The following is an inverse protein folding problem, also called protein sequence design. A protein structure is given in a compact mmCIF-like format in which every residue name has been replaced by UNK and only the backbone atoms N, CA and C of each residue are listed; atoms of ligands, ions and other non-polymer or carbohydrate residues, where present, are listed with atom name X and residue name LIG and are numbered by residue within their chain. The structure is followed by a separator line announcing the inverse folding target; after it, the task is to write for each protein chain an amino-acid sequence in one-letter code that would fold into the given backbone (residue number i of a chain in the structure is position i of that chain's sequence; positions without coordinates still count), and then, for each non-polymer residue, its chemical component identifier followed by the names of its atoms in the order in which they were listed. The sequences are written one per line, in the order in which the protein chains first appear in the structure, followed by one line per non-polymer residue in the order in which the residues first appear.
data_IF_830373514720
#
_entry.id   IF_830373514720
#
_cell.length_a   1.000
_cell.length_b   1.000
_cell.length_c   1.000
_cell.angle_alpha   90.00
_cell.angle_beta   90.00
_cell.angle_gamma   90.00
#
_symmetry.space_group_name_H-M   'P 1'
#
loop_
_entity.id
_entity.type
_entity.pdbx_description
1 polymer ?
#
# COMPACT_ATOMS: atom_id res chain seq x y z
N UNK A 1 -61.78 -25.99 -44.01
CA UNK A 1 -61.03 -26.84 -42.67
C UNK A 1 -60.44 -25.54 -41.86
N UNK A 2 -60.40 -24.38 -41.86
CA UNK A 2 -60.92 -24.11 -40.23
C UNK A 2 -59.26 -23.97 -39.53
N UNK A 3 -59.30 -22.30 -39.86
CA UNK A 3 -58.77 -21.02 -38.93
C UNK A 3 -58.30 -21.22 -37.55
N UNK A 4 -56.99 -21.58 -37.38
CA UNK A 4 -56.84 -21.81 -35.70
C UNK A 4 -56.91 -20.52 -35.16
N UNK A 5 -58.04 -19.34 -34.76
CA UNK A 5 -57.83 -18.61 -33.69
C UNK A 5 -56.92 -18.74 -32.29
N UNK A 6 -55.96 -18.09 -32.69
CA UNK A 6 -55.18 -18.38 -30.98
C UNK A 6 -55.42 -17.28 -30.66
N UNK A 7 -56.00 -16.94 -29.37
CA UNK A 7 -56.01 -15.75 -29.00
C UNK A 7 -54.65 -15.75 -28.26
N UNK A 8 -53.85 -14.27 -28.27
CA UNK A 8 -53.68 -13.60 -27.36
C UNK A 8 -53.78 -13.21 -26.16
N UNK A 9 -53.88 -14.09 -25.20
CA UNK A 9 -54.17 -13.60 -23.56
C UNK A 9 -53.54 -12.97 -23.69
N UNK A 10 -54.26 -11.17 -23.04
CA UNK A 10 -53.33 -10.02 -22.20
C UNK A 10 -52.90 -10.65 -20.81
N UNK A 11 -52.08 -11.07 -20.68
CA UNK A 11 -51.66 -11.47 -19.23
C UNK A 11 -51.15 -9.87 -18.88
N UNK A 12 -51.73 -9.90 -17.78
CA UNK A 12 -51.72 -8.31 -17.00
C UNK A 12 -50.27 -8.33 -17.02
N UNK A 13 -49.64 -7.08 -17.53
CA UNK A 13 -48.23 -6.18 -17.19
C UNK A 13 -48.22 -6.24 -15.30
N UNK A 14 -47.82 -7.29 -14.70
CA UNK A 14 -47.84 -6.94 -13.53
C UNK A 14 -46.45 -6.25 -13.08
N UNK A 15 -46.50 -4.58 -12.99
CA UNK A 15 -45.95 -3.47 -12.65
C UNK A 15 -45.38 -4.27 -11.06
N UNK A 16 -43.74 -4.16 -11.11
CA UNK A 16 -43.32 -4.04 -9.99
C UNK A 16 -43.73 -3.24 -8.43
N UNK A 17 -44.48 -4.17 -7.79
CA UNK A 17 -44.82 -3.21 -6.68
C UNK A 17 -43.52 -2.15 -6.00
N UNK A 18 -43.88 -0.99 -6.37
CA UNK A 18 -42.94 0.57 -5.53
C UNK A 18 -42.64 -0.50 -4.09
N UNK A 19 -41.34 -0.13 -4.12
CA UNK A 19 -40.44 -0.25 -2.94
C UNK A 19 -41.39 0.70 -1.84
N UNK A 20 -41.89 -0.08 -0.45
CA UNK A 20 -42.29 1.30 0.14
C UNK A 20 -41.68 2.18 0.59
N UNK A 21 -42.05 3.61 0.17
CA UNK A 21 -40.97 4.65 0.29
C UNK A 21 -40.38 4.54 1.39
N UNK A 22 -39.48 4.86 1.88
CA UNK A 22 -38.80 4.98 3.06
C UNK A 22 -39.39 6.34 3.61
N UNK A 23 -39.80 6.36 4.63
CA UNK A 23 -40.05 7.59 5.44
C UNK A 23 -38.76 8.66 5.19
N UNK A 24 -38.76 9.87 4.03
CA UNK A 24 -38.22 10.95 4.45
C UNK A 24 -37.37 11.76 5.38
N UNK A 25 -36.41 11.31 6.14
CA UNK A 25 -36.01 11.88 7.03
C UNK A 25 -35.13 13.05 7.28
N UNK A 26 -35.05 14.37 7.76
CA UNK A 26 -33.90 15.06 7.94
C UNK A 26 -32.29 14.66 8.17
N UNK A 27 -31.44 15.02 7.55
CA UNK A 27 -30.37 14.58 7.95
C UNK A 27 -29.58 15.26 9.27
N UNK A 28 -28.92 14.63 9.83
CA UNK A 28 -28.17 15.20 11.48
C UNK A 28 -27.80 16.67 11.00
N UNK A 29 -27.87 17.63 12.08
CA UNK A 29 -27.45 18.79 12.25
C UNK A 29 -25.91 19.53 11.99
N UNK A 30 -25.02 17.88 12.06
CA UNK A 30 -23.98 18.22 11.80
C UNK A 30 -23.64 17.43 10.10
N UNK A 31 -24.41 17.82 9.29
CA UNK A 31 -24.63 17.55 7.89
C UNK A 31 -25.24 18.32 7.40
N UNK A 32 -25.03 18.63 5.89
CA UNK A 32 -25.82 19.60 4.82
C UNK A 32 -26.72 19.06 4.78
N UNK A 33 -28.01 20.04 4.79
CA UNK A 33 -29.22 19.16 4.94
C UNK A 33 -30.00 19.30 3.94
N UNK A 34 -29.37 19.68 2.86
CA UNK A 34 -30.09 19.48 1.49
C UNK A 34 -29.28 18.78 0.34
N UNK A 35 -29.99 17.69 -0.97
CA UNK A 35 -28.87 17.27 -1.48
C UNK A 35 -27.96 18.50 -2.37
N UNK A 36 -28.21 19.27 -2.49
CA UNK A 36 -27.80 20.18 -3.42
C UNK A 36 -26.53 20.69 -3.09
N UNK A 37 -26.57 21.35 -1.51
CA UNK A 37 -25.39 21.79 -0.72
C UNK A 37 -24.70 20.41 -0.61
N UNK A 38 -25.05 19.18 -0.37
CA UNK A 38 -23.74 18.04 -0.13
C UNK A 38 -23.01 18.07 -1.79
N UNK A 39 -23.81 18.29 -2.62
CA UNK A 39 -23.19 18.37 -4.00
C UNK A 39 -22.27 19.33 -4.45
N UNK A 40 -22.52 20.71 -3.96
CA UNK A 40 -21.64 21.54 -3.84
C UNK A 40 -20.62 21.50 -3.03
N UNK A 41 -20.25 21.26 -1.79
CA UNK A 41 -19.52 20.87 -1.28
C UNK A 41 -18.75 20.05 -1.95
N UNK A 42 -19.30 18.85 -2.18
CA UNK A 42 -18.25 17.77 -2.90
C UNK A 42 -17.85 18.29 -3.94
N UNK A 43 -18.69 19.32 -5.04
CA UNK A 43 -17.59 19.46 -6.29
C UNK A 43 -16.19 20.98 -5.77
N UNK A 44 -17.01 21.63 -4.69
CA UNK A 44 -15.49 22.57 -3.94
C UNK A 44 -14.59 21.33 -3.69
N UNK A 45 -14.89 19.99 -3.13
CA UNK A 45 -13.73 19.73 -2.69
C UNK A 45 -12.81 19.06 -3.62
N UNK A 46 -13.40 19.01 -5.03
CA UNK A 46 -13.05 18.19 -5.85
C UNK A 46 -11.52 19.20 -6.15
N UNK A 47 -12.12 20.00 -6.76
CA UNK A 47 -11.10 21.22 -6.95
C UNK A 47 -9.92 21.43 -6.33
N UNK A 48 -10.02 21.49 -4.62
CA UNK A 48 -9.51 21.47 -3.38
C UNK A 48 -8.39 20.34 -3.38
N UNK A 49 -8.82 19.01 -3.78
CA UNK A 49 -7.82 17.72 -4.18
C UNK A 49 -7.08 18.33 -5.43
N UNK A 50 -7.62 18.66 -6.13
CA UNK A 50 -6.78 18.71 -7.60
C UNK A 50 -5.51 19.69 -7.49
N UNK A 51 -6.46 20.78 -6.47
CA UNK A 51 -5.04 22.13 -6.61
C UNK A 51 -4.55 21.93 -5.34
N UNK A 52 -4.54 21.27 -4.17
CA UNK A 52 -3.51 21.04 -3.25
C UNK A 52 -2.76 19.73 -3.28
N UNK A 53 -3.15 18.92 -3.96
CA UNK A 53 -2.75 17.36 -3.97
C UNK A 53 -2.29 16.79 -2.85
N UNK A 54 -3.31 16.73 -1.99
CA UNK A 54 -2.97 15.47 -0.35
C UNK A 54 -3.00 14.28 -1.10
N UNK A 55 -1.68 13.09 -0.50
CA UNK A 55 -1.51 12.27 -0.69
C UNK A 55 -2.02 11.16 0.01
N UNK A 56 -2.76 10.18 -0.11
CA UNK A 56 -3.15 9.00 0.90
C UNK A 56 -2.02 8.36 0.86
N UNK A 57 -2.04 7.09 1.98
CA UNK A 57 -2.98 7.26 3.00
C UNK A 57 -2.46 8.24 4.23
N UNK A 58 -3.64 8.81 4.89
CA UNK A 58 -3.24 10.57 5.33
C UNK A 58 -3.48 10.12 7.04
N UNK A 59 -2.96 10.75 7.61
CA UNK A 59 -3.29 10.47 8.90
C UNK A 59 -4.95 11.48 9.40
N UNK A 60 -5.88 11.11 10.15
CA UNK A 60 -7.13 11.74 10.56
C UNK A 60 -6.96 13.41 10.99
N UNK A 61 -5.53 13.22 11.94
CA UNK A 61 -5.22 14.64 12.68
C UNK A 61 -4.92 15.78 11.13
N UNK A 62 -4.26 15.42 10.21
CA UNK A 62 -3.96 16.13 8.69
C UNK A 62 -5.30 16.33 8.04
N UNK A 63 -6.08 15.24 7.57
CA UNK A 63 -7.26 15.24 6.88
C UNK A 63 -7.87 16.32 7.87
N UNK A 64 -7.96 16.46 9.33
CA UNK A 64 -8.53 17.13 9.83
C UNK A 64 -7.86 18.61 9.73
N UNK A 65 -6.71 19.60 9.41
CA UNK A 65 -6.12 20.02 8.84
C UNK A 65 -6.43 20.37 7.15
N UNK A 66 -6.60 20.12 6.01
CA UNK A 66 -7.24 19.79 5.33
C UNK A 66 -8.72 20.34 5.42
N UNK A 67 -9.54 20.02 6.15
CA UNK A 67 -11.05 20.02 5.99
C UNK A 67 -11.48 20.97 7.40
N UNK A 68 -10.56 21.58 7.97
CA UNK A 68 -10.44 23.04 8.97
C UNK A 68 -9.89 24.30 7.66
N UNK A 69 -9.75 24.21 6.74
CA UNK A 69 -9.15 25.07 5.45
C UNK A 69 -10.16 24.80 4.75
N UNK A 70 -11.16 23.97 4.30
CA UNK A 70 -11.98 23.80 3.21
C UNK A 70 -13.50 24.65 4.10
N UNK A 71 -13.49 24.82 5.05
CA UNK A 71 -14.87 25.13 5.96
C UNK A 71 -14.62 26.53 5.78
N UNK A 72 -13.43 27.15 6.16
CA UNK A 72 -12.80 28.30 6.17
C UNK A 72 -13.27 28.87 4.65
N UNK A 73 -12.75 28.64 3.72
CA UNK A 73 -12.83 28.68 2.48
C UNK A 73 -14.36 28.54 1.68
N UNK A 74 -14.89 28.16 2.49
CA UNK A 74 -16.11 27.45 1.71
C UNK A 74 -17.57 28.05 2.72
N UNK A 75 -17.05 28.90 3.61
CA UNK A 75 -17.92 30.39 5.00
C UNK A 75 -18.58 29.35 5.59
N UNK A 76 -18.98 28.27 5.67
CA UNK A 76 -19.61 27.15 5.98
C UNK A 76 -19.76 26.48 7.39
N UNK A 77 -20.51 26.38 8.07
CA UNK A 77 -20.46 25.88 9.73
C UNK A 77 -19.34 24.63 9.96
N UNK A 78 -18.67 25.46 10.93
CA UNK A 78 -17.64 24.53 11.29
C UNK A 78 -18.51 22.67 11.92
N UNK A 79 -19.58 23.24 12.18
CA UNK A 79 -19.94 21.62 12.52
C UNK A 79 -20.14 20.45 11.30
N UNK A 80 -19.94 20.70 10.56
CA UNK A 80 -19.63 20.18 9.13
C UNK A 80 -18.48 19.76 8.83
N UNK A 81 -17.47 19.95 9.38
CA UNK A 81 -15.98 19.43 9.40
C UNK A 81 -15.57 18.34 9.03
N UNK A 82 -16.54 17.37 10.14
CA UNK A 82 -15.86 15.66 10.24
C UNK A 82 -16.58 15.18 8.27
N UNK A 83 -17.80 15.78 8.47
CA UNK A 83 -18.18 15.56 6.86
C UNK A 83 -17.62 15.63 5.97
N UNK A 84 -16.96 16.88 5.77
CA UNK A 84 -15.66 17.40 5.28
C UNK A 84 -14.49 16.76 4.72
N UNK A 85 -14.13 16.47 5.60
CA UNK A 85 -12.90 15.24 5.71
C UNK A 85 -13.16 14.26 5.53
N UNK A 86 -14.52 13.41 5.97
CA UNK A 86 -14.39 12.04 4.96
C UNK A 86 -14.71 12.38 3.27
N UNK A 87 -15.08 13.09 2.57
CA UNK A 87 -15.23 13.45 1.57
C UNK A 87 -13.64 14.13 0.81
N UNK A 88 -13.11 14.49 2.00
CA UNK A 88 -11.64 15.02 1.04
C UNK A 88 -10.77 13.34 1.46
N UNK A 89 -10.86 12.90 2.09
CA UNK A 89 -10.63 11.23 2.26
C UNK A 89 -11.22 10.67 0.49
N UNK A 90 -12.23 10.44 0.30
CA UNK A 90 -12.66 9.82 -0.76
C UNK A 90 -12.30 10.33 -1.67
N UNK A 91 -11.60 11.37 -2.23
CA UNK A 91 -11.14 12.23 -3.54
C UNK A 91 -9.92 12.30 -3.48
N UNK A 92 -9.43 11.69 -2.35
CA UNK A 92 -7.79 11.19 -2.27
C UNK A 92 -7.61 10.25 -2.47
N UNK A 93 -8.70 9.02 -2.94
CA UNK A 93 -8.16 7.68 -3.14
C UNK A 93 -9.12 7.58 -4.16
N UNK A 94 -9.99 8.96 -4.49
CA UNK A 94 -10.90 8.14 -5.59
C UNK A 94 -10.39 7.22 -7.30
N UNK A 95 -9.27 7.97 -7.54
CA UNK A 95 -8.82 7.43 -8.58
C UNK A 95 -7.54 6.08 -8.25
N UNK A 96 -7.47 5.51 -6.94
CA UNK A 96 -6.76 4.63 -6.55
C UNK A 96 -7.96 3.40 -7.02
N UNK A 97 -9.11 3.66 -6.21
CA UNK A 97 -10.28 2.85 -5.81
C UNK A 97 -10.51 2.22 -7.72
N UNK A 98 -10.48 3.70 -8.46
CA UNK A 98 -10.78 3.32 -9.58
C UNK A 98 -9.94 2.07 -10.44
N UNK A 99 -9.01 2.44 -10.01
CA UNK A 99 -7.73 1.54 -11.00
C UNK A 99 -7.97 0.05 -10.36
N UNK A 100 -8.53 -0.24 -9.42
CA UNK A 100 -8.57 -1.74 -8.69
C UNK A 100 -9.60 -2.59 -9.50
N UNK A 101 -9.30 -3.62 -9.60
CA UNK A 101 -10.15 -4.44 -10.52
C UNK A 101 -11.65 -4.93 -9.58
N UNK A 102 -12.78 -4.98 -9.87
CA UNK A 102 -14.17 -5.03 -9.54
C UNK A 102 -14.32 -6.05 -8.43
N UNK A 103 -13.87 -7.19 -8.52
CA UNK A 103 -13.45 -8.39 -7.99
C UNK A 103 -12.45 -8.25 -6.94
N UNK A 104 -11.70 -7.52 -6.66
CA UNK A 104 -11.05 -7.48 -5.79
C UNK A 104 -11.67 -5.63 -5.02
N UNK A 105 -12.99 -5.22 -4.74
CA UNK A 105 -13.69 -4.66 -4.19
C UNK A 105 -14.73 -5.41 -3.25
N UNK A 106 -14.72 -4.77 -1.95
CA UNK A 106 -15.47 -4.76 -1.15
C UNK A 106 -16.71 -3.67 -0.90
N UNK A 107 -18.09 -4.16 -1.30
CA UNK A 107 -19.14 -3.24 -0.55
C UNK A 107 -19.29 -3.52 0.53
N UNK A 108 -19.31 -2.44 1.29
CA UNK A 108 -19.78 -2.84 2.86
C UNK A 108 -20.85 -1.83 3.25
N UNK A 109 -22.38 -2.46 3.42
CA UNK A 109 -23.40 -1.86 3.93
C UNK A 109 -23.99 -1.92 5.21
N UNK A 110 -24.23 -0.96 5.74
CA UNK A 110 -24.93 -1.24 7.21
C UNK A 110 -26.04 -1.60 7.15
N UNK A 111 -26.82 -2.54 7.96
CA UNK A 111 -28.57 -2.91 7.95
C UNK A 111 -29.27 -2.07 8.42
N UNK A 112 -29.04 -0.97 8.69
CA UNK A 112 -29.43 0.48 9.06
C UNK A 112 -30.38 0.71 7.59
N UNK A 113 -29.88 0.56 6.28
CA UNK A 113 -30.64 0.84 5.08
C UNK A 113 -32.07 0.20 5.03
N UNK A 114 -32.16 -1.32 5.76
CA UNK A 114 -33.31 -1.77 5.69
C UNK A 114 -34.28 -1.17 6.25
N UNK A 115 -35.89 -1.12 6.28
CA UNK A 115 -36.76 -0.91 6.86
C UNK A 115 -37.14 -2.22 8.02
N UNK A 116 -36.58 -1.44 9.27
CA UNK A 116 -35.97 -2.65 10.25
C UNK A 116 -37.90 -3.79 10.58
N UNK A 117 -38.69 -2.83 10.32
CA UNK A 117 -40.12 -3.56 10.83
C UNK A 117 -40.60 -4.99 10.04
N UNK A 118 -39.94 -4.34 8.93
CA UNK A 118 -40.56 -5.62 7.60
C UNK A 118 -39.67 -6.30 7.27
N UNK A 119 -37.74 -5.96 7.55
CA UNK A 119 -37.56 -6.72 6.81
C UNK A 119 -37.23 -8.21 7.38
N UNK A 120 -37.27 -9.18 6.35
CA UNK A 120 -37.14 -10.99 6.53
C UNK A 120 -35.94 -11.57 6.55
N UNK A 121 -34.97 -10.60 6.60
CA UNK A 121 -34.07 -11.14 6.32
C UNK A 121 -33.02 -11.45 8.32
N UNK A 122 -32.48 -13.18 7.73
CA UNK A 122 -32.08 -13.44 9.05
C UNK A 122 -30.46 -12.61 8.96
N UNK A 123 -29.96 -12.62 10.47
CA UNK A 123 -28.72 -12.58 10.74
C UNK A 123 -28.16 -13.83 11.35
N UNK A 124 -26.51 -13.59 10.81
CA UNK A 124 -25.54 -14.49 10.78
C UNK A 124 -24.48 -13.98 11.97
N UNK A 125 -23.11 -14.49 11.94
CA UNK A 125 -21.74 -14.28 12.30
C UNK A 125 -21.22 -13.27 11.85
N UNK A 126 -22.00 -13.26 10.64
CA UNK A 126 -21.04 -12.28 9.52
C UNK A 126 -21.56 -10.73 9.63
N UNK A 127 -23.27 -11.12 9.46
CA UNK A 127 -23.78 -9.71 9.20
C UNK A 127 -25.70 -10.30 9.01
N UNK A 128 -26.21 -9.07 7.92
CA UNK A 128 -27.28 -9.01 7.46
C UNK A 128 -27.28 -10.12 6.42
N UNK A 129 -27.97 -10.73 6.32
CA UNK A 129 -28.08 -11.85 4.81
C UNK A 129 -29.46 -11.25 4.28
N UNK A 130 -29.27 -10.40 3.23
CA UNK A 130 -30.22 -10.00 2.33
C UNK A 130 -31.09 -11.13 1.57
N UNK A 131 -32.22 -11.23 1.67
CA UNK A 131 -33.68 -11.83 1.25
C UNK A 131 -33.96 -11.58 0.12
N UNK A 132 -33.72 -10.25 -0.33
CA UNK A 132 -34.07 -9.54 -2.08
C UNK A 132 -35.41 -9.24 -1.75
N UNK A 133 -36.09 -8.56 -0.73
CA UNK A 133 -37.73 -8.80 -0.58
C UNK A 133 -38.47 -7.17 -1.17
N UNK A 134 -37.03 -6.26 -2.10
CA UNK A 134 -37.54 -5.24 -2.31
C UNK A 134 -38.12 -4.17 -1.90
N UNK A 135 -37.63 -4.06 0.18
CA UNK A 135 -38.27 -3.20 0.58
C UNK A 135 -37.31 -2.09 0.75
N UNK A 136 -36.27 -2.38 0.51
CA UNK A 136 -34.84 -1.14 0.58
C UNK A 136 -33.77 -1.25 -0.22
N UNK A 137 -32.92 -0.38 -0.37
CA UNK A 137 -32.11 0.17 -1.39
C UNK A 137 -31.08 -0.82 -1.11
N UNK A 138 -30.77 -1.64 -0.18
CA UNK A 138 -29.95 -3.11 0.36
C UNK A 138 -29.53 -3.78 -0.99
N UNK A 139 -30.91 -4.66 -1.58
CA UNK A 139 -31.12 -5.34 -2.52
C UNK A 139 -30.94 -4.89 -3.58
N UNK A 140 -30.66 -3.73 -4.48
CA UNK A 140 -30.59 -2.98 -5.69
C UNK A 140 -28.72 -2.52 -5.52
N UNK A 141 -28.45 -2.16 -4.47
CA UNK A 141 -27.12 -1.99 -4.64
C UNK A 141 -26.44 -3.60 -4.48
N UNK A 142 -26.74 -4.52 -3.73
CA UNK A 142 -25.98 -5.74 -3.58
C UNK A 142 -26.22 -6.29 -5.37
N UNK A 143 -27.30 -6.33 -5.57
CA UNK A 143 -26.87 -7.22 -6.87
C UNK A 143 -26.14 -6.68 -8.14
N UNK A 144 -26.20 -5.37 -7.97
CA UNK A 144 -25.57 -3.98 -8.63
C UNK A 144 -23.80 -4.59 -8.52
N UNK A 145 -23.84 -4.64 -7.47
CA UNK A 145 -22.21 -5.00 -7.13
C UNK A 145 -21.48 -6.30 -7.20
N UNK A 146 -22.65 -7.04 -6.87
CA UNK A 146 -22.51 -8.69 -7.54
C UNK A 146 -22.21 -8.53 -8.80
N UNK A 147 -22.85 -8.26 -9.61
CA UNK A 147 -22.87 -8.06 -11.27
C UNK A 147 -21.47 -8.03 -11.71
N UNK A 148 -21.10 -6.82 -11.10
CA UNK A 148 -20.01 -5.75 -11.20
C UNK A 148 -18.56 -6.46 -11.31
N UNK A 149 -18.88 -7.75 -10.26
CA UNK A 149 -18.01 -8.60 -9.13
C UNK A 149 -17.67 -8.59 -8.07
N UNK A 150 -17.96 -7.33 -7.13
CA UNK A 150 -17.52 -7.02 -5.98
C UNK A 150 -17.92 -8.13 -5.06
N UNK A 151 -17.09 -8.13 -3.87
CA UNK A 151 -17.99 -8.93 -2.64
C UNK A 151 -18.20 -7.98 -1.86
N UNK A 152 -19.97 -8.06 -1.46
CA UNK A 152 -20.88 -7.43 -0.58
C UNK A 152 -20.89 -7.95 0.59
N UNK A 153 -20.86 -7.11 1.65
CA UNK A 153 -21.31 -7.88 3.15
C UNK A 153 -22.11 -6.52 3.49
N UNK A 154 -23.03 -6.86 4.43
CA UNK A 154 -24.46 -6.18 4.94
C UNK A 154 -23.94 -6.58 6.42
N UNK A 155 -22.84 -5.41 7.12
CA UNK A 155 -22.23 -5.75 8.11
C UNK A 155 -21.76 -4.06 9.00
N UNK A 156 -21.91 -4.24 10.16
CA UNK A 156 -21.03 -3.35 10.96
C UNK A 156 -19.90 -3.74 11.58
N UNK A 157 -19.65 -4.55 11.29
CA UNK A 157 -17.93 -5.55 11.83
C UNK A 157 -16.89 -5.40 11.25
N UNK A 158 -15.74 -4.83 11.70
CA UNK A 158 -14.30 -4.69 11.21
C UNK A 158 -13.96 -5.69 11.30
N UNK A 159 -14.08 -6.84 12.38
CA UNK A 159 -13.34 -7.99 12.49
C UNK A 159 -12.87 -8.64 10.94
N UNK A 160 -14.31 -9.05 10.10
CA UNK A 160 -14.13 -9.68 8.66
C UNK A 160 -13.77 -8.97 7.78
N UNK A 161 -14.21 -7.77 7.89
CA UNK A 161 -13.35 -6.59 6.88
C UNK A 161 -11.87 -6.46 7.14
N UNK A 162 -11.45 -6.52 8.21
CA UNK A 162 -9.63 -6.46 7.97
C UNK A 162 -9.12 -7.96 7.89
N UNK A 163 -9.82 -8.94 8.13
CA UNK A 163 -9.93 -10.26 7.80
C UNK A 163 -9.38 -10.27 6.02
N UNK A 164 -10.31 -10.18 5.35
CA UNK A 164 -10.25 -9.99 4.05
C UNK A 164 -8.97 -8.86 3.43
N UNK A 165 -8.94 -7.63 4.12
CA UNK A 165 -7.56 -6.81 3.66
C UNK A 165 -6.64 -7.79 4.19
N UNK A 166 -6.32 -8.40 5.28
CA UNK A 166 -5.34 -9.02 5.29
C UNK A 166 -4.60 -10.33 4.76
N UNK A 167 -6.03 -10.76 4.21
CA UNK A 167 -5.71 -11.97 3.53
C UNK A 167 -5.18 -11.60 2.01
N UNK A 168 -5.49 -10.60 1.57
CA UNK A 168 -5.19 -10.01 0.04
C UNK A 168 -6.28 -9.46 -1.00
N UNK A 169 -7.87 -10.82 -0.20
CA UNK A 169 -9.17 -10.90 -1.13
C UNK A 169 -9.34 -9.61 -1.88
N UNK A 170 -9.57 -8.51 -0.76
CA UNK A 170 -9.78 -7.20 -1.10
C UNK A 170 -8.54 -6.22 -1.02
N UNK A 171 -8.66 -5.59 -1.97
CA UNK A 171 -7.53 -4.49 -1.93
C UNK A 171 -8.48 -3.09 -2.06
N UNK A 172 -10.01 -2.76 -1.61
CA UNK A 172 -10.45 -1.56 -1.56
C UNK A 172 -12.01 -1.58 -1.20
N UNK A 173 -12.01 -1.03 -0.91
CA UNK A 173 -13.66 -0.33 -0.31
C UNK A 173 -14.37 0.57 -0.28
N UNK A 174 -15.73 0.61 -0.92
CA UNK A 174 -16.70 1.31 -0.57
C UNK A 174 -17.61 1.03 0.11
N UNK A 175 -17.09 2.13 1.26
CA UNK A 175 -18.65 1.89 2.28
C UNK A 175 -19.61 2.94 2.76
N UNK A 176 -20.42 2.38 3.13
CA UNK A 176 -21.69 3.27 3.49
C UNK A 176 -21.91 2.83 5.45
N UNK A 177 -21.67 4.41 5.94
CA UNK A 177 -22.39 3.96 7.41
C UNK A 177 -22.02 5.48 8.01
N UNK A 178 -22.58 5.80 8.95
CA UNK A 178 -22.93 6.72 10.13
C UNK A 178 -21.33 7.83 10.61
N UNK A 179 -21.21 8.62 10.44
CA UNK A 179 -19.85 9.20 10.85
C UNK A 179 -19.13 8.70 12.01
N UNK A 180 -19.77 8.62 13.01
CA UNK A 180 -19.16 8.03 14.14
C UNK A 180 -18.33 6.61 14.09
N UNK A 181 -19.13 6.02 13.27
CA UNK A 181 -18.64 4.57 12.71
C UNK A 181 -17.27 4.25 11.65
N UNK A 182 -17.23 5.89 10.88
CA UNK A 182 -16.58 5.97 10.18
C UNK A 182 -15.24 6.67 10.37
N UNK A 183 -15.42 7.01 11.68
CA UNK A 183 -14.39 7.70 12.90
C UNK A 183 -13.27 6.49 13.21
N UNK A 184 -13.93 5.41 13.34
CA UNK A 184 -13.66 4.58 14.28
C UNK A 184 -12.82 3.34 13.52
N UNK A 185 -13.48 3.30 12.15
CA UNK A 185 -12.95 2.62 11.21
C UNK A 185 -11.28 2.92 10.53
N UNK A 186 -11.31 4.36 10.42
CA UNK A 186 -10.79 4.42 9.31
C UNK A 186 -8.81 4.61 10.03
N UNK A 187 -8.60 4.61 11.36
CA UNK A 187 -7.26 4.37 11.67
C UNK A 187 -6.83 2.81 10.94
N UNK A 188 -7.73 1.85 11.11
CA UNK A 188 -7.79 0.43 10.47
C UNK A 188 -7.00 0.49 9.19
N UNK A 189 -7.87 1.25 8.48
CA UNK A 189 -7.92 1.32 6.69
C UNK A 189 -6.73 2.19 6.42
N UNK A 190 -6.42 3.05 7.36
CA UNK A 190 -5.12 3.89 7.06
C UNK A 190 -4.11 3.22 7.38
N UNK A 191 -3.83 2.49 8.22
CA UNK A 191 -2.83 1.61 9.06
C UNK A 191 -2.53 0.23 7.72
N UNK A 192 -3.62 -0.25 7.00
CA UNK A 192 -3.43 -0.92 5.82
C UNK A 192 -3.18 -0.67 4.80
N UNK A 193 -2.98 1.31 4.58
CA UNK A 193 -2.97 1.27 3.19
C UNK A 193 -4.04 0.77 2.19
N UNK A 194 -5.77 1.19 2.80
CA UNK A 194 -6.40 0.33 1.47
C UNK A 194 -7.21 1.36 0.96
N UNK A 195 -7.43 1.51 -0.14
CA UNK A 195 -8.25 2.37 -0.46
C UNK A 195 -9.34 2.69 -0.33
N UNK A 196 -10.23 3.68 0.34
CA UNK A 196 -11.23 3.55 1.04
C UNK A 196 -12.40 4.77 0.40
N UNK A 197 -13.51 4.73 0.01
CA UNK A 197 -14.36 5.69 0.11
C UNK A 197 -15.65 5.33 0.47
N UNK A 198 -16.20 6.12 1.30
CA UNK A 198 -17.81 6.08 2.39
C UNK A 198 -18.35 7.08 1.66
N UNK A 199 -19.62 6.66 1.87
CA UNK A 199 -20.94 7.50 1.88
C UNK A 199 -21.83 7.52 3.29
N UNK A 200 -21.51 8.84 3.93
CA UNK A 200 -22.41 8.88 5.09
C UNK A 200 -23.55 8.39 5.19
N UNK A 201 -24.39 8.05 6.11
CA UNK A 201 -25.70 7.57 6.08
C UNK A 201 -25.90 9.06 6.95
N UNK A 202 -27.49 9.82 6.04
CA UNK A 202 -27.98 11.08 6.94
C UNK A 202 -28.43 10.46 8.17
N UNK A 203 -28.79 9.68 8.76
CA UNK A 203 -29.03 9.27 9.87
C UNK A 203 -28.33 8.35 10.62
N UNK A 204 -28.11 8.61 11.87
CA UNK A 204 -27.48 7.54 13.24
C UNK A 204 -28.09 6.57 14.07
N UNK A 205 -29.38 6.85 14.22
CA UNK A 205 -30.17 6.23 15.31
C UNK A 205 -30.58 4.24 14.46
N UNK A 206 -29.54 4.00 13.34
CA UNK A 206 -29.44 3.19 13.13
C UNK A 206 -30.98 2.57 12.96
N UNK A 207 -31.64 3.34 12.23
CA UNK A 207 -33.46 3.14 12.21
C UNK A 207 -33.29 3.53 11.26
N UNK A 208 -34.18 2.95 10.11
CA UNK A 208 -34.63 3.24 8.67
C UNK A 208 -33.77 4.72 8.28
N UNK A 209 -32.21 4.62 8.21
CA UNK A 209 -31.54 5.39 7.93
C UNK A 209 -31.64 5.58 6.10
N UNK A 210 -30.74 6.43 5.64
CA UNK A 210 -30.98 6.99 4.08
C UNK A 210 -29.58 7.69 3.91
N UNK A 211 -29.34 7.70 2.38
CA UNK A 211 -28.17 7.97 2.10
C UNK A 211 -27.92 8.27 0.51
N UNK A 212 -27.31 9.54 0.27
CA UNK A 212 -27.61 9.90 -0.69
C UNK A 212 -26.78 8.68 -1.64
N UNK A 213 -27.84 8.41 -2.68
CA UNK A 213 -28.02 6.70 -3.06
C UNK A 213 -27.05 7.11 -4.72
N UNK A 214 -27.35 8.44 -4.80
CA UNK A 214 -26.17 8.41 -6.49
C UNK A 214 -24.92 8.48 -6.25
N UNK A 215 -24.31 8.79 -5.11
CA UNK A 215 -23.45 9.09 -4.69
C UNK A 215 -22.51 7.20 -4.67
N UNK A 216 -23.27 6.30 -4.25
CA UNK A 216 -22.86 4.77 -4.25
C UNK A 216 -23.02 4.29 -5.39
N UNK A 217 -23.91 4.78 -6.29
CA UNK A 217 -24.09 4.51 -7.84
C UNK A 217 -22.62 4.72 -8.23
N UNK A 218 -22.22 5.74 -8.33
CA UNK A 218 -21.27 6.50 -8.71
C UNK A 218 -19.77 5.76 -8.15
N UNK A 219 -19.21 5.59 -7.15
CA UNK A 219 -18.65 4.88 -6.57
C UNK A 219 -18.29 3.68 -6.92
N UNK A 220 -19.32 3.10 -7.07
CA UNK A 220 -19.43 1.15 -7.59
C UNK A 220 -18.73 1.02 -8.82
N UNK A 221 -19.41 2.03 -9.44
CA UNK A 221 -19.06 2.52 -11.21
C UNK A 221 -17.45 2.83 -11.32
N UNK A 222 -16.98 3.39 -10.29
CA UNK A 222 -15.74 3.76 -11.05
C UNK A 222 -14.57 3.07 -11.58
N UNK A 223 -14.36 3.37 -12.52
CA UNK A 223 -13.03 2.55 -13.19
C UNK A 223 -12.11 3.71 -14.19
N UNK A 224 -10.67 3.24 -13.45
CA UNK A 224 -9.59 4.12 -14.95
C UNK A 224 -9.09 2.97 -16.00
N UNK A 225 -8.49 3.98 -16.88
CA UNK A 225 -8.03 3.15 -17.83
C UNK A 225 -6.52 2.85 -16.85
N UNK A 226 -5.63 3.11 -15.86
CA UNK A 226 -4.79 2.62 -15.22
C UNK A 226 -4.94 1.31 -14.60
N UNK A 227 -4.38 0.33 -14.88
CA UNK A 227 -4.79 -0.86 -14.32
C UNK A 227 -3.18 -1.46 -13.29
N UNK A 228 -2.62 -0.53 -13.13
CA UNK A 228 -1.32 -0.46 -12.03
C UNK A 228 -2.04 -1.22 -10.83
N UNK A 229 -1.22 -2.49 -10.81
CA UNK A 229 -1.97 -3.55 -9.76
C UNK A 229 -1.57 -3.12 -8.56
N UNK A 230 -1.97 -3.04 -7.54
CA UNK A 230 -1.22 -3.35 -6.05
C UNK A 230 -0.43 -4.13 -6.15
N UNK A 231 0.79 -4.51 -5.38
CA UNK A 231 1.61 -5.43 -5.54
C UNK A 231 1.37 -5.96 -3.77
N UNK A 232 1.17 -7.25 -3.94
CA UNK A 232 1.45 -7.72 -2.90
C UNK A 232 2.33 -7.75 -1.74
N UNK A 233 2.83 -6.33 -0.98
CA UNK A 233 3.63 -6.69 -0.61
C UNK A 233 4.16 -7.61 0.13
N UNK A 234 3.24 -8.39 1.33
CA UNK A 234 3.16 -9.26 2.53
C UNK A 234 3.85 -10.68 1.34
N UNK A 235 3.07 -11.03 0.51
CA UNK A 235 3.92 -12.63 -0.22
C UNK A 235 5.07 -11.92 -0.78
N UNK A 236 5.42 -10.66 -1.36
CA UNK A 236 6.46 -10.37 -1.68
C UNK A 236 7.86 -10.03 -0.89
N UNK A 237 7.60 -9.72 0.33
CA UNK A 237 8.50 -9.92 1.67
C UNK A 237 8.68 -11.44 2.21
N UNK A 238 7.39 -12.14 2.07
CA UNK A 238 8.17 -13.44 2.26
C UNK A 238 8.80 -14.24 1.05
N UNK A 239 8.37 -14.11 -0.33
CA UNK A 239 9.65 -14.13 -1.29
C UNK A 239 11.00 -14.03 -1.02
N UNK A 240 10.78 -12.39 -0.38
CA UNK A 240 12.42 -11.88 -0.39
C UNK A 240 12.91 -12.69 1.12
N UNK A 241 12.37 -12.94 2.00
CA UNK A 241 12.97 -13.55 3.25
C UNK A 241 13.25 -14.56 2.71
N UNK A 242 12.61 -15.27 2.29
CA UNK A 242 12.85 -16.84 1.65
C UNK A 242 14.41 -17.02 1.05
N UNK A 243 14.83 -15.97 0.32
CA UNK A 243 16.23 -16.04 -0.11
C UNK A 243 17.00 -15.92 0.97
N UNK A 244 16.82 -15.64 1.80
CA UNK A 244 17.77 -15.94 2.98
C UNK A 244 17.60 -17.27 3.87
N UNK A 245 16.85 -18.27 3.43
CA UNK A 245 17.17 -18.97 4.37
C UNK A 245 17.86 -19.77 3.83
N UNK A 246 18.62 -21.46 4.85
CA UNK A 246 19.89 -21.88 4.04
C UNK A 246 19.98 -22.88 3.08
N UNK A 247 18.35 -23.34 2.50
CA UNK A 247 18.53 -23.65 1.06
C UNK A 247 18.24 -23.07 0.09
N UNK A 248 17.77 -21.82 0.46
CA UNK A 248 17.40 -20.92 -0.64
C UNK A 248 19.28 -20.25 -1.11
N UNK A 249 20.01 -19.83 0.21
CA UNK A 249 21.28 -19.47 -0.15
C UNK A 249 22.46 -20.86 -0.92
N UNK A 250 22.24 -21.81 -0.45
CA UNK A 250 22.92 -22.59 -0.94
C UNK A 250 22.46 -23.14 -2.56
N UNK A 251 21.40 -22.45 -3.28
CA UNK A 251 21.15 -22.23 -4.52
C UNK A 251 21.41 -21.66 -5.21
N UNK A 252 21.62 -20.23 -4.61
CA UNK A 252 22.18 -18.90 -4.84
C UNK A 252 23.64 -19.04 -5.03
N UNK A 253 24.07 -18.52 -4.06
CA UNK A 253 25.17 -18.89 -3.54
C UNK A 253 25.95 -20.09 -3.51
N UNK A 254 25.73 -21.07 -4.17
CA UNK A 254 26.56 -22.46 -4.17
C UNK A 254 26.91 -22.92 -2.85
N UNK A 255 28.03 -24.22 -2.91
CA UNK A 255 28.32 -24.85 -1.79
C UNK A 255 29.52 -24.11 -1.02
N UNK A 256 29.31 -24.06 0.20
CA UNK A 256 30.05 -23.31 1.00
C UNK A 256 31.63 -23.50 1.29
N UNK A 257 32.57 -23.32 0.82
CA UNK A 257 33.90 -23.90 1.16
C UNK A 257 35.04 -22.95 2.05
N UNK A 258 34.73 -23.83 3.20
CA UNK A 258 35.29 -23.53 4.65
C UNK A 258 34.82 -22.24 5.27
N UNK A 259 35.36 -21.92 6.91
CA UNK A 259 34.71 -21.00 7.73
C UNK A 259 34.52 -19.49 7.06
N UNK A 260 35.87 -18.78 6.54
CA UNK A 260 35.04 -17.69 6.25
C UNK A 260 33.38 -17.24 5.55
N UNK A 261 33.30 -18.62 4.59
CA UNK A 261 32.44 -18.47 3.40
C UNK A 261 31.26 -18.91 4.18
N UNK A 262 31.44 -19.59 5.94
CA UNK A 262 30.53 -20.49 6.26
C UNK A 262 30.09 -19.24 7.26
N UNK A 263 30.46 -18.24 7.99
CA UNK A 263 30.25 -16.78 8.92
C UNK A 263 29.47 -16.24 7.43
N UNK A 264 30.24 -16.05 6.66
CA UNK A 264 29.57 -14.82 5.98
C UNK A 264 28.10 -15.17 5.52
N UNK A 265 27.76 -16.67 4.75
CA UNK A 265 26.38 -16.80 4.80
C UNK A 265 25.22 -16.92 6.23
N UNK A 266 26.30 -17.78 7.36
CA UNK A 266 25.00 -17.76 8.94
C UNK A 266 25.12 -15.97 9.05
N UNK A 267 26.15 -15.21 8.65
CA UNK A 267 25.86 -13.42 8.64
C UNK A 267 24.09 -12.77 8.17
N UNK A 268 24.77 -13.09 6.98
CA UNK A 268 23.89 -13.26 5.10
C UNK A 268 22.12 -13.46 6.46
N UNK A 269 22.08 -14.97 6.92
CA UNK A 269 20.98 -15.51 7.11
C UNK A 269 20.46 -15.04 8.86
N UNK A 270 21.11 -14.34 9.53
CA UNK A 270 20.67 -13.58 11.11
C UNK A 270 19.98 -12.32 10.67
N UNK A 271 19.05 -11.83 11.45
CA UNK A 271 17.87 -11.05 11.20
C UNK A 271 18.33 -9.75 10.54
N UNK A 272 17.06 -9.08 10.11
CA UNK A 272 17.29 -7.72 9.88
C UNK A 272 16.24 -7.81 8.84
N UNK A 273 15.82 -6.16 8.79
CA UNK A 273 14.25 -5.59 7.96
C UNK A 273 14.54 -5.71 6.68
N UNK A 274 15.60 -6.46 5.55
CA UNK A 274 15.81 -6.90 4.20
C UNK A 274 15.27 -5.79 3.09
N UNK A 275 14.97 -4.34 3.81
CA UNK A 275 14.47 -3.32 2.98
C UNK A 275 15.27 -3.01 1.78
N UNK A 276 16.16 -3.32 1.80
CA UNK A 276 16.88 -3.18 0.06
C UNK A 276 16.89 -4.14 -0.91
N UNK A 277 16.74 -5.38 -0.66
CA UNK A 277 16.44 -6.65 -1.63
C UNK A 277 15.08 -6.29 -1.55
N UNK A 278 14.07 -6.12 -0.58
CA UNK A 278 12.21 -5.79 -0.85
C UNK A 278 11.89 -4.78 -2.19
N UNK A 279 12.95 -2.96 -1.75
CA UNK A 279 12.55 -2.15 -2.44
C UNK A 279 13.39 -2.54 -4.56
N UNK A 280 14.30 -3.08 -4.19
CA UNK A 280 14.63 -3.99 -5.40
C UNK A 280 13.49 -5.05 -6.33
N UNK A 281 12.85 -5.59 -5.53
CA UNK A 281 12.19 -6.75 -6.05
C UNK A 281 10.64 -5.77 -6.13
N UNK A 282 10.52 -4.72 -5.75
CA UNK A 282 9.33 -4.35 -6.06
C UNK A 282 9.33 -3.39 -6.94
N UNK A 283 10.50 -2.54 -7.26
CA UNK A 283 10.44 -2.12 -8.30
C UNK A 283 10.32 -2.96 -9.76
N UNK A 284 10.90 -4.47 -9.32
CA UNK A 284 10.79 -5.26 -10.94
C UNK A 284 9.43 -5.47 -11.13
N UNK A 285 8.52 -5.94 -9.95
CA UNK A 285 6.97 -6.20 -10.06
C UNK A 285 6.04 -5.12 -9.95
N UNK A 286 6.42 -3.79 -9.95
CA UNK A 286 5.54 -2.10 -10.13
C UNK A 286 6.13 -2.26 -11.98
N UNK A 287 7.18 -2.73 -12.40
CA UNK A 287 7.43 -2.13 -13.84
C UNK A 287 6.90 -3.62 -14.66
N UNK A 288 6.31 -4.76 -14.56
CA UNK A 288 6.67 -6.07 -15.21
C UNK A 288 4.93 -6.40 -14.85
N UNK A 289 4.15 -6.62 -16.03
CA UNK A 289 2.88 -7.10 -15.79
C UNK A 289 2.91 -8.90 -15.58
N UNK A 290 4.00 -9.18 -14.38
CA UNK A 290 4.12 -10.65 -14.07
C UNK A 290 2.38 -10.70 -12.64
N UNK A 291 1.68 -11.50 -12.69
CA UNK A 291 0.53 -12.19 -11.84
C UNK A 291 1.34 -12.91 -11.08
N UNK A 292 2.94 -13.49 -11.33
CA UNK A 292 3.39 -14.51 -10.56
C UNK A 292 4.79 -13.52 -9.45
N UNK A 293 3.98 -13.55 -8.26
CA UNK A 293 4.93 -13.02 -6.89
C UNK A 293 6.40 -13.89 -7.22
N UNK A 294 6.24 -14.96 -7.81
CA UNK A 294 7.91 -15.87 -7.59
C UNK A 294 8.67 -14.99 -7.94
N UNK A 295 10.16 -14.91 -7.05
CA UNK A 295 11.44 -14.25 -7.81
C UNK A 295 11.67 -15.22 -8.65
N UNK A 296 12.46 -14.72 -9.74
CA UNK A 296 12.80 -15.34 -10.76
C UNK A 296 14.39 -15.30 -10.21
N UNK A 297 15.08 -16.67 -10.80
CA UNK A 297 16.28 -16.93 -9.87
C UNK A 297 17.34 -16.06 -10.31
N UNK A 298 17.42 -15.08 -11.21
CA UNK A 298 18.04 -14.12 -11.24
C UNK A 298 17.59 -12.73 -10.56
N UNK A 299 16.45 -12.74 -10.26
CA UNK A 299 15.95 -11.55 -9.20
C UNK A 299 16.60 -12.16 -7.87
N UNK A 300 16.21 -13.75 -7.54
CA UNK A 300 17.22 -13.35 -6.38
C UNK A 300 18.26 -13.43 -6.13
N UNK A 301 19.40 -13.55 -7.09
CA UNK A 301 20.76 -13.60 -7.36
C UNK A 301 21.21 -11.96 -7.14
N UNK A 302 20.31 -10.98 -7.64
CA UNK A 302 19.97 -9.32 -7.25
C UNK A 302 19.70 -9.27 -5.69
N UNK A 303 18.82 -9.75 -5.03
CA UNK A 303 18.28 -9.52 -4.27
C UNK A 303 19.70 -10.33 -3.07
N UNK A 304 19.77 -10.92 -2.85
CA UNK A 304 21.16 -11.82 -2.23
C UNK A 304 22.26 -10.67 -2.12
N UNK A 305 22.82 -9.91 -3.70
CA UNK A 305 23.55 -9.27 -4.06
C UNK A 305 23.41 -8.11 -3.32
N UNK A 306 22.48 -7.40 -3.56
CA UNK A 306 22.29 -6.11 -2.75
C UNK A 306 22.59 -6.41 -1.49
N UNK A 307 22.02 -7.22 -0.40
CA UNK A 307 22.13 -7.66 0.84
C UNK A 307 23.75 -7.87 1.31
N UNK A 308 24.15 -8.49 0.65
CA UNK A 308 25.78 -8.82 0.78
C UNK A 308 26.43 -7.60 0.83
N UNK A 309 25.99 -6.56 -0.11
CA UNK A 309 26.56 -4.98 0.06
C UNK A 309 26.67 -4.56 1.53
N UNK A 310 25.32 -4.68 1.89
CA UNK A 310 24.49 -4.14 3.09
C UNK A 310 25.11 -4.68 4.04
N UNK A 311 25.03 -6.09 4.48
CA UNK A 311 25.64 -6.79 5.06
C UNK A 311 27.32 -6.98 5.63
N UNK A 312 27.98 -6.34 4.24
CA UNK A 312 29.25 -6.18 4.42
C UNK A 312 29.73 -4.90 4.63
N UNK A 313 28.93 -3.29 4.68
CA UNK A 313 29.01 -2.15 5.47
C UNK A 313 28.93 -2.35 7.13
N UNK A 314 27.94 -3.04 7.40
CA UNK A 314 27.36 -3.61 8.81
C UNK A 314 28.54 -4.08 9.38
N UNK A 315 29.57 -4.65 9.38
CA UNK A 315 30.28 -5.51 9.88
C UNK A 315 31.48 -4.53 9.99
N UNK A 316 31.41 -3.97 8.93
CA UNK A 316 33.00 -3.19 9.20
C UNK A 316 32.35 -1.62 9.77
N UNK A 317 31.23 -1.44 9.78
CA UNK A 317 30.70 -0.45 10.90
C UNK A 317 30.33 -0.78 11.92
N UNK A 318 30.45 -2.19 12.32
CA UNK A 318 30.79 -2.34 14.10
C UNK A 318 32.36 -2.54 14.25
N UNK A 319 33.18 -2.73 13.58
CA UNK A 319 34.61 -2.45 13.85
C UNK A 319 34.98 -1.28 14.17
N UNK A 320 34.08 -0.39 12.67
CA UNK A 320 34.60 1.00 13.18
C UNK A 320 34.24 1.44 14.24
N UNK A 321 33.13 1.10 14.76
CA UNK A 321 32.48 2.18 16.04
C UNK A 321 32.71 1.31 17.04
N UNK A 322 32.91 0.11 17.04
CA UNK A 322 33.64 -0.82 18.54
C UNK A 322 32.39 -1.52 19.21
N UNK A 323 31.16 -1.72 18.51
CA UNK A 323 29.74 -2.28 18.85
C UNK A 323 29.89 -3.47 18.59
N UNK A 324 30.15 -3.69 20.35
CA UNK A 324 30.06 -5.30 20.86
C UNK A 324 28.52 -6.24 20.23
N UNK A 325 27.72 -5.30 20.25
CA UNK A 325 26.37 -6.23 19.96
C UNK A 325 25.22 -5.23 18.74
N UNK A 326 24.92 -6.66 17.94
CA UNK A 326 24.19 -5.57 16.50
C UNK A 326 22.85 -6.58 16.47
N UNK A 327 21.39 -5.89 16.40
CA UNK A 327 20.31 -7.18 16.26
C UNK A 327 19.85 -7.80 17.85
N UNK A 328 20.52 -7.77 19.02
CA UNK A 328 20.43 -8.23 20.00
C UNK A 328 21.68 -9.63 19.84
N UNK A 329 22.55 -9.54 19.22
CA UNK A 329 23.48 -10.66 18.73
C UNK A 329 25.14 -9.98 19.12
N UNK A 330 25.80 -10.98 19.36
CA UNK A 330 27.47 -10.62 19.72
C UNK A 330 27.65 -9.51 17.95
N UNK A 331 28.55 -9.26 17.30
CA UNK A 331 28.84 -8.97 16.58
C UNK A 331 30.35 -9.91 15.75
N UNK A 332 30.39 -10.07 14.78
CA UNK A 332 31.37 -10.55 14.21
C UNK A 332 32.86 -10.49 14.96
N UNK A 333 33.35 -9.46 15.24
CA UNK A 333 34.53 -8.58 15.55
C UNK A 333 34.62 -9.24 17.17
N UNK A 334 33.47 -9.15 17.83
CA UNK A 334 33.68 -9.43 19.72
C UNK A 334 34.01 -10.80 19.52
N UNK A 335 32.79 -11.61 18.64
CA UNK A 335 33.25 -13.17 18.57
C UNK A 335 34.19 -13.77 17.57
N UNK A 336 34.76 -13.57 16.85
CA UNK A 336 35.53 -14.44 16.26
C UNK A 336 36.94 -12.95 15.84
N UNK A 337 37.02 -12.17 16.70
CA UNK A 337 38.33 -11.18 16.40
C UNK A 337 37.92 -10.40 15.18
N UNK A 338 38.84 -9.19 15.17
CA UNK A 338 38.82 -8.59 14.16
C UNK A 338 39.41 -9.02 12.42
N UNK A 339 40.69 -9.24 12.84
CA UNK A 339 40.99 -9.89 10.99
C UNK A 339 40.01 -11.05 10.26
N UNK A 340 39.21 -11.64 11.26
CA UNK A 340 38.23 -12.96 10.49
C UNK A 340 37.11 -12.05 9.96
N UNK A 341 36.38 -10.73 11.02
CA UNK A 341 35.41 -9.86 10.63
C UNK A 341 35.47 -9.34 9.34
N UNK A 342 36.85 -8.74 9.06
CA UNK A 342 37.06 -8.04 7.90
C UNK A 342 37.28 -9.02 7.12
N UNK A 343 37.93 -9.79 7.00
CA UNK A 343 37.68 -10.75 6.22
C UNK A 343 36.41 -11.17 5.75
N UNK A 344 35.27 -11.56 6.44
CA UNK A 344 34.53 -11.88 6.03
C UNK A 344 32.93 -9.90 5.79
N UNK A 345 33.63 -9.39 5.83
CA UNK A 345 33.14 -8.37 5.41
C UNK A 345 33.87 -8.11 3.68
N UNK A 346 34.77 -8.27 3.48
CA UNK A 346 35.89 -8.03 1.91
C UNK A 346 35.00 -9.32 1.43
N UNK A 347 35.32 -10.85 1.81
CA UNK A 347 34.32 -11.68 1.12
C UNK A 347 32.60 -11.30 0.51
N UNK A 348 31.59 -11.01 1.32
CA UNK A 348 30.26 -10.25 0.81
C UNK A 348 30.52 -9.32 -0.14
N UNK A 349 31.51 -8.16 -0.11
CA UNK A 349 31.78 -7.55 -1.25
C UNK A 349 31.82 -8.25 -2.47
N UNK A 350 32.81 -8.88 -2.40
CA UNK A 350 33.37 -9.89 -3.67
C UNK A 350 32.14 -10.89 -4.55
N UNK A 351 31.38 -11.42 -3.22
CA UNK A 351 29.63 -12.07 -3.54
C UNK A 351 29.33 -11.16 -4.25
N UNK A 352 28.38 -9.97 -3.60
CA UNK A 352 27.80 -8.93 -4.51
C UNK A 352 27.83 -8.96 -5.42
N UNK A 353 29.36 -8.69 -5.94
CA UNK A 353 29.78 -8.10 -7.37
C UNK A 353 29.43 -9.83 -7.99
N UNK A 354 30.08 -10.41 -7.86
CA UNK A 354 30.10 -11.81 -8.42
C UNK A 354 28.43 -12.55 -8.91
N UNK A 355 27.36 -12.01 -7.88
CA UNK A 355 26.33 -12.77 -7.97
C UNK A 355 25.63 -11.45 -8.78
N UNK A 356 26.25 -10.21 -9.00
CA UNK A 356 25.40 -9.77 -10.28
C UNK A 356 26.04 -10.09 -11.49
N UNK A 357 27.45 -10.53 -11.63
CA UNK A 357 27.76 -10.94 -12.88
C UNK A 357 27.40 -12.59 -13.47
N UNK A 358 26.80 -13.86 -12.12
CA UNK A 358 26.49 -14.77 -12.60
C UNK A 358 24.32 -14.86 -13.00
N UNK A 359 24.55 -13.44 -13.25
CA UNK A 359 22.45 -13.29 -14.12
C UNK A 359 23.17 -13.38 -15.39
N UNK A 360 21.54 -14.40 -15.91
CA UNK A 360 21.73 -14.71 -17.23
C UNK A 360 21.18 -13.34 -18.22
N UNK A 361 21.16 -11.87 -17.08
CA UNK A 361 20.62 -10.98 -18.06
C UNK A 361 21.65 -10.29 -19.04
N UNK A 362 21.46 -9.36 -19.99
CA UNK A 362 22.33 -9.22 -20.90
C UNK A 362 23.29 -8.24 -20.74
N UNK A 363 24.38 -8.74 -21.56
CA UNK A 363 25.59 -7.85 -21.06
C UNK A 363 25.87 -6.53 -20.39
N UNK A 364 24.81 -5.50 -21.56
CA UNK A 364 25.10 -4.44 -21.02
C UNK A 364 23.90 -4.13 -19.63
N UNK A 365 22.79 -4.67 -19.52
CA UNK A 365 22.82 -4.62 -18.16
C UNK A 365 23.21 -4.94 -16.92
N UNK A 366 24.01 -6.18 -17.20
CA UNK A 366 25.48 -6.53 -16.24
C UNK A 366 26.23 -5.42 -15.70
N UNK A 367 26.31 -4.97 -17.07
CA UNK A 367 27.57 -3.73 -16.87
C UNK A 367 27.22 -2.67 -16.19
N UNK A 368 26.18 -2.26 -16.36
CA UNK A 368 25.56 -0.74 -15.73
C UNK A 368 24.93 -1.49 -14.17
N UNK A 369 24.44 -2.59 -14.18
CA UNK A 369 24.31 -2.98 -12.75
C UNK A 369 25.97 -2.69 -11.84
N UNK A 370 27.21 -3.66 -12.47
CA UNK A 370 27.81 -3.59 -11.83
C UNK A 370 28.67 -1.98 -11.83
N UNK A 371 28.32 -0.83 -12.59
CA UNK A 371 28.70 0.59 -12.74
C UNK A 371 28.15 0.69 -10.91
N UNK A 372 26.48 0.90 -11.24
CA UNK A 372 25.62 1.54 -10.03
C UNK A 372 26.10 0.43 -8.67
N UNK A 373 26.40 -0.48 -8.80
CA UNK A 373 27.22 -0.87 -7.64
C UNK A 373 28.26 -0.45 -6.94
N UNK A 374 29.29 -0.27 -8.10
CA UNK A 374 31.19 0.27 -7.70
C UNK A 374 30.50 1.78 -7.03
N UNK A 375 30.06 2.16 -7.88
CA UNK A 375 29.87 4.04 -7.28
C UNK A 375 28.82 4.19 -6.29
N UNK A 376 27.76 3.22 -5.88
CA UNK A 376 27.17 2.97 -4.65
C UNK A 376 28.46 2.70 -3.46
N UNK A 377 29.01 1.89 -3.91
CA UNK A 377 29.74 1.40 -2.96
C UNK A 377 31.05 2.33 -2.40
N UNK A 378 31.46 3.15 -3.54
CA UNK A 378 32.61 4.18 -3.50
C UNK A 378 31.91 5.60 -2.53
N UNK A 379 30.73 5.77 -3.11
CA UNK A 379 29.90 6.71 -2.22
C UNK A 379 29.82 6.42 -1.00
N UNK A 380 29.86 5.58 -0.09
CA UNK A 380 29.43 4.72 0.98
C UNK A 380 30.93 4.87 1.53
N UNK A 381 31.61 4.17 0.99
CA UNK A 381 33.17 4.60 1.54
C UNK A 381 33.55 5.78 1.73
N UNK A 382 33.25 6.98 0.92
CA UNK A 382 33.40 8.09 1.14
C UNK A 382 32.83 8.68 2.24
N UNK A 383 31.15 8.90 2.36
CA UNK A 383 30.56 9.37 3.49
C UNK A 383 31.25 8.46 4.81
N UNK A 384 31.05 7.21 4.98
CA UNK A 384 32.17 6.86 6.31
C UNK A 384 33.56 7.55 6.60
N UNK A 385 34.36 7.35 5.88
CA UNK A 385 35.77 8.74 5.57
C UNK A 385 35.39 9.51 6.35
N UNK A 386 34.54 10.09 5.60
CA UNK A 386 34.04 11.37 5.91
C UNK A 386 33.56 11.90 7.66
N UNK A 387 33.13 10.27 8.01
CA UNK A 387 32.73 10.88 9.54
C UNK A 387 33.92 10.09 10.52
N UNK A 388 34.98 9.41 9.84
CA UNK A 388 35.60 8.93 10.71
C UNK A 388 37.22 9.50 10.77
N UNK A 389 36.86 10.88 9.61
CA UNK A 389 37.82 11.82 9.76
C UNK A 389 37.19 12.67 10.79
N UNK A 390 35.89 12.97 10.57
CA UNK A 390 35.48 14.02 11.73
C UNK A 390 35.69 13.94 13.51
N UNK A 391 35.17 12.62 13.31
CA UNK A 391 35.77 12.05 14.84
C UNK A 391 36.86 11.52 15.30
N UNK A 392 38.02 11.92 14.33
CA UNK A 392 38.99 12.20 15.13
C UNK A 392 39.29 13.52 15.51
N UNK A 393 38.68 14.54 15.20
CA UNK A 393 38.78 15.90 15.48
C UNK A 393 37.92 16.99 15.08
N UNK A 394 36.54 16.37 16.43
CA UNK A 394 35.43 17.30 16.37
C UNK A 394 34.85 18.35 16.15
N UNK A 395 33.97 18.74 15.36
CA UNK A 395 34.05 20.30 15.23
C UNK A 395 32.12 20.57 15.39
N UNK A 396 31.55 21.45 16.11
CA UNK A 396 30.34 21.73 15.85
C UNK A 396 29.83 21.62 15.17
N UNK A 397 28.62 20.75 14.57
CA UNK A 397 27.57 20.80 13.20
C UNK A 397 26.87 21.48 13.45
N UNK A 398 26.13 22.72 12.08
CA UNK A 398 24.80 23.06 12.21
C UNK A 398 23.60 21.82 11.77
N UNK A 399 22.29 21.75 12.24
CA UNK A 399 21.58 20.66 11.77
C UNK A 399 21.58 20.53 10.13
N UNK A 400 21.39 21.48 9.35
CA UNK A 400 21.40 21.11 8.32
C UNK A 400 22.76 20.15 7.59
N UNK A 401 24.13 20.40 8.10
CA UNK A 401 24.97 19.28 7.76
C UNK A 401 25.43 18.35 8.13
N UNK A 402 24.53 18.37 9.51
CA UNK A 402 23.66 16.75 10.10
C UNK A 402 23.04 15.93 8.98
N UNK A 403 22.12 16.50 8.77
CA UNK A 403 21.15 15.97 7.89
C UNK A 403 21.84 15.73 6.19
N UNK A 404 22.78 16.24 6.02
CA UNK A 404 24.07 16.24 4.52
C UNK A 404 24.49 14.67 4.81
N UNK A 405 25.18 14.70 6.02
CA UNK A 405 25.57 13.59 6.74
C UNK A 405 24.89 12.18 6.55
N UNK A 406 23.75 12.20 7.34
CA UNK A 406 23.01 10.93 7.23
C UNK A 406 22.45 11.00 6.19
N UNK A 407 22.07 12.10 4.79
CA UNK A 407 21.49 11.92 3.88
C UNK A 407 22.61 10.95 2.80
N UNK A 408 24.11 11.24 3.23
CA UNK A 408 24.89 11.14 2.41
C UNK A 408 25.39 9.31 2.62
N UNK A 409 24.70 9.09 3.88
CA UNK A 409 24.95 7.45 4.78
C UNK A 409 24.34 6.62 4.30
N UNK A 410 23.00 7.26 4.32
CA UNK A 410 21.96 5.95 4.11
C UNK A 410 21.04 5.79 2.65
N UNK A 411 20.91 7.40 1.97
CA UNK A 411 20.06 7.12 0.51
C UNK A 411 20.71 6.87 -0.27
N UNK A 412 22.28 6.93 -0.20
CA UNK A 412 22.95 5.71 -2.24
C UNK A 412 22.83 4.64 -1.70
N UNK A 413 22.94 3.85 -0.70
CA UNK A 413 22.31 2.28 -0.51
C UNK A 413 21.20 1.86 -1.15
N UNK A 414 20.29 2.53 -0.52
CA UNK A 414 18.97 2.28 -0.98
C UNK A 414 18.43 2.97 -2.48
N UNK A 415 19.35 3.74 -3.02
CA UNK A 415 19.56 4.69 -4.72
C UNK A 415 19.60 2.98 -5.27
N UNK A 416 20.45 2.54 -4.83
CA UNK A 416 21.29 1.32 -5.86
C UNK A 416 20.86 0.38 -5.48
N UNK A 417 19.29 -0.19 -5.03
CA UNK A 417 18.83 -1.37 -4.65
C UNK A 417 17.65 -0.73 -5.37
N UNK A 418 17.21 0.30 -5.51
CA UNK A 418 15.82 0.93 -6.53
C UNK A 418 16.19 0.47 -7.84
N UNK A 419 17.88 1.30 -8.24
CA UNK A 419 18.32 1.51 -9.83
C UNK A 419 18.73 -0.29 -10.24
N UNK A 420 19.56 -1.47 -9.32
CA UNK A 420 19.06 -2.57 -9.10
C UNK A 420 17.79 -3.09 -10.46
N UNK A 421 16.52 -3.03 -9.09
CA UNK A 421 15.35 -3.45 -9.93
C UNK A 421 15.39 -2.54 -11.55
N UNK A 422 15.37 -1.61 -11.74
CA UNK A 422 14.62 -0.48 -12.78
C UNK A 422 15.51 -1.31 -14.10
N UNK A 423 16.82 -1.61 -13.39
CA UNK A 423 18.12 -2.05 -14.71
C UNK A 423 17.59 -3.39 -14.66
N UNK A 424 16.99 -4.18 -13.30
CA UNK A 424 16.54 -5.84 -14.15
C UNK A 424 15.02 -5.51 -14.73
N UNK A 425 14.24 -4.83 -14.85
CA UNK A 425 13.24 -4.51 -15.29
C UNK A 425 13.37 -3.98 -16.72
N UNK A 426 14.17 -3.66 -17.24
CA UNK A 426 14.98 -2.38 -18.48
C UNK A 426 14.08 -1.27 -18.49
N UNK A 427 13.38 -0.98 -17.72
CA UNK A 427 13.28 0.48 -17.58
C UNK A 427 14.09 1.62 -17.55
N UNK A 428 15.34 1.48 -16.98
CA UNK A 428 16.41 2.36 -16.69
C UNK A 428 16.67 3.45 -17.95
N UNK A 429 16.08 3.21 -18.88
CA UNK A 429 16.29 3.84 -20.21
C UNK A 429 15.36 5.24 -20.02
N UNK A 430 14.49 5.20 -18.94
CA UNK A 430 13.52 6.79 -18.71
C UNK A 430 13.99 7.22 -17.99
N UNK A 431 14.24 8.63 -18.41
CA UNK A 431 14.67 9.19 -17.31
C UNK A 431 13.86 10.04 -15.98
N UNK A 432 12.21 9.80 -16.75
CA UNK A 432 11.33 10.00 -15.38
C UNK A 432 11.26 8.72 -14.39
N UNK A 433 11.84 7.58 -14.73
CA UNK A 433 12.00 6.39 -13.55
C UNK A 433 13.38 6.73 -12.76
N UNK A 434 14.24 7.28 -13.37
CA UNK A 434 15.42 7.52 -12.24
C UNK A 434 15.51 8.48 -11.68
N UNK A 435 14.81 10.00 -12.01
CA UNK A 435 14.28 10.90 -11.19
C UNK A 435 13.64 10.75 -10.18
N UNK A 436 12.74 9.72 -10.40
CA UNK A 436 10.97 8.75 -9.45
C UNK A 436 12.26 8.65 -8.17
N UNK A 437 13.20 7.41 -8.49
CA UNK A 437 13.80 6.65 -7.56
C UNK A 437 14.89 7.44 -6.84
N UNK A 438 15.63 8.53 -7.33
CA UNK A 438 16.21 9.69 -6.84
C UNK A 438 15.89 10.17 -5.83
N UNK A 439 14.55 10.94 -6.15
CA UNK A 439 13.65 11.53 -4.83
C UNK A 439 12.96 11.07 -4.23
N UNK A 440 12.86 9.33 -4.40
CA UNK A 440 12.03 8.63 -3.92
C UNK A 440 13.49 8.23 -2.59
N UNK A 441 14.07 7.72 -2.98
CA UNK A 441 15.65 7.57 -2.40
C UNK A 441 15.75 8.32 -1.29
N UNK A 442 16.23 9.82 -1.71
CA UNK A 442 16.84 10.61 -0.84
C UNK A 442 15.55 11.18 0.33
N UNK A 443 14.57 10.90 0.09
CA UNK A 443 13.19 11.59 1.03
C UNK A 443 13.33 9.60 1.95
N UNK A 444 13.56 8.56 1.25
CA UNK A 444 13.46 7.21 2.33
C UNK A 444 14.70 7.38 2.89
N UNK A 445 15.65 7.77 2.63
CA UNK A 445 17.32 8.16 2.92
C UNK A 445 17.27 8.79 4.77
N UNK A 446 16.36 9.92 4.58
CA UNK A 446 16.55 11.09 5.19
C UNK A 446 15.75 10.62 6.65
N UNK A 447 14.54 9.68 6.11
CA UNK A 447 13.47 9.60 7.15
C UNK A 447 13.87 8.45 7.46
N UNK A 448 14.05 7.09 7.35
CA UNK A 448 15.34 6.03 7.71
C UNK A 448 16.12 6.09 8.72
#
# INVERSE_FOLDING_TARGET
MESVNKTLGTAPLKLPKMATAQRIRPPKENLPQTPEERTRFLQYIRNYVAEYNPVPPMPMADVKVHADKVVEMLGCDPIYRDYIGVLINNEMWRDSLAAIPYERRLLLLPKCLRVESKCPAPFDEFGLLCKQCGLCSIQDLQNEAERLGYAVLVAEGSAIVMSLIQTGKIEAIVGVSCLSVLERAFPYMEAAAVPGVAVPLLQDDCIDTTVDLDWIWDYIHLTSEDRSLRLDLVGLRDEVDFCFTPASLDLIMGNGNGETEQLGREWLMRAGKRWRPFLAASVVHSMTDTKDESLSEDLRKICVAVECFHKASLIHDDIEDNDDKRYGEQTLHASHGIPLALNVGDLLIGEGYRLIADTRLSPEQKNLMLQIASEGHRQLCRGQGAELSWMRSPVPMKAVEVLDIFRSKTAPAFEVALQMGAVFAGVDVHAEVKDTIHAYSEALGIAY
#
